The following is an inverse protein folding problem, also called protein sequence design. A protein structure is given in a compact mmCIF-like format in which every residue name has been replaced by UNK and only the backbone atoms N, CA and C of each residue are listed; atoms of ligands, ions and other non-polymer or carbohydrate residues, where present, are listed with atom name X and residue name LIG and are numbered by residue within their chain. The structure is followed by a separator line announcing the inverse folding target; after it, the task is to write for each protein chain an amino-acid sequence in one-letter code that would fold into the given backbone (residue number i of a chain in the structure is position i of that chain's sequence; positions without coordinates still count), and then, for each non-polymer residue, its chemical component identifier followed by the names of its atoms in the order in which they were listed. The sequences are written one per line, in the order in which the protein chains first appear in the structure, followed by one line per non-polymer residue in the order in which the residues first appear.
data_IF_890935022138
#
_entry.id   IF_890935022138
#
_cell.length_a   1.000
_cell.length_b   1.000
_cell.length_c   1.000
_cell.angle_alpha   90.00
_cell.angle_beta   90.00
_cell.angle_gamma   90.00
#
_symmetry.space_group_name_H-M   'P 1'
#
loop_
_entity.id
_entity.type
_entity.pdbx_description
1 polymer ?
#
# COMPACT_ATOMS: atom_id res chain seq x y z
N UNK A 1 -3.07 -15.50 20.55
CA UNK A 1 -2.96 -14.95 19.24
C UNK A 1 -3.91 -15.66 18.69
N UNK A 2 -4.43 -14.40 17.79
CA UNK A 2 -5.98 -15.04 17.38
C UNK A 2 -5.40 -14.87 15.93
N UNK A 3 -6.16 -16.09 15.09
CA UNK A 3 -5.81 -16.14 13.41
C UNK A 3 -7.11 -15.94 13.18
N UNK A 4 -7.53 -14.79 11.97
CA UNK A 4 -8.40 -14.71 11.47
C UNK A 4 -7.79 -15.47 10.03
N UNK A 5 -8.93 -16.15 9.98
CA UNK A 5 -8.69 -16.81 8.37
C UNK A 5 -10.32 -16.81 7.35
N UNK A 6 -10.24 -16.44 6.22
CA UNK A 6 -11.62 -16.56 5.52
C UNK A 6 -11.83 -15.26 5.42
N UNK A 7 -12.82 -14.71 4.35
CA UNK A 7 -13.05 -13.38 3.77
C UNK A 7 -14.25 -12.50 4.77
N UNK A 8 -15.12 -13.14 5.47
CA UNK A 8 -15.82 -12.47 6.18
C UNK A 8 -14.99 -11.67 7.36
N UNK A 9 -14.15 -13.04 7.93
CA UNK A 9 -12.83 -12.00 8.60
C UNK A 9 -12.06 -11.04 8.39
N UNK A 10 -11.69 -11.43 6.93
CA UNK A 10 -10.84 -10.28 6.19
C UNK A 10 -11.72 -9.11 6.33
N UNK A 11 -12.90 -9.10 6.46
CA UNK A 11 -14.05 -7.38 6.22
C UNK A 11 -13.84 -7.25 7.25
N UNK A 12 -14.16 -7.93 8.04
CA UNK A 12 -14.17 -7.31 9.49
C UNK A 12 -12.63 -6.47 9.96
N UNK A 13 -11.80 -7.27 9.85
CA UNK A 13 -10.88 -6.26 9.79
C UNK A 13 -10.14 -5.14 9.35
N UNK A 14 -11.31 -5.17 7.90
CA UNK A 14 -10.54 -3.76 6.98
C UNK A 14 -11.35 -3.03 7.20
N UNK A 15 -13.09 -2.85 7.45
CA UNK A 15 -14.32 -2.47 7.79
C UNK A 15 -14.28 -1.38 9.37
N UNK A 16 -13.12 -1.69 9.63
CA UNK A 16 -12.92 -0.18 11.00
C UNK A 16 -11.97 0.20 9.94
N UNK A 17 -12.14 2.12 10.68
CA UNK A 17 -11.44 3.13 9.98
C UNK A 17 -9.92 3.37 10.67
N UNK A 18 -9.13 1.94 10.20
CA UNK A 18 -8.19 1.21 11.19
C UNK A 18 -8.15 1.71 12.54
N UNK A 19 -8.95 0.76 12.93
CA UNK A 19 -9.35 0.96 14.44
C UNK A 19 -8.68 -0.50 14.82
N UNK A 20 -8.66 -1.60 13.98
CA UNK A 20 -8.56 -2.91 14.22
C UNK A 20 -6.76 -2.97 13.60
N UNK A 21 -6.50 -2.08 12.78
CA UNK A 21 -5.10 -2.89 11.72
C UNK A 21 -4.14 -1.58 11.82
N UNK A 22 -2.57 -1.73 12.44
CA UNK A 22 -1.80 -0.65 11.83
C UNK A 22 -1.41 -1.19 10.87
N UNK A 23 -1.23 0.06 10.26
CA UNK A 23 -0.57 0.14 8.29
C UNK A 23 0.96 -0.61 8.55
N UNK A 24 1.11 -1.81 8.17
CA UNK A 24 2.77 -2.55 8.11
C UNK A 24 2.94 -2.44 6.45
N UNK A 25 3.52 -1.97 6.18
CA UNK A 25 4.55 -1.80 5.28
C UNK A 25 5.96 -2.98 4.75
N UNK A 26 6.23 -3.75 3.94
CA UNK A 26 7.22 -4.45 3.22
C UNK A 26 8.57 -3.70 3.90
N UNK A 27 9.78 -4.08 4.23
CA UNK A 27 11.09 -2.93 4.22
C UNK A 27 11.78 -2.66 2.98
N UNK A 28 11.51 -3.25 1.83
CA UNK A 28 12.02 -3.11 0.67
C UNK A 28 11.31 -1.58 0.30
N UNK A 29 9.75 -1.66 0.74
CA UNK A 29 8.64 -0.40 0.04
C UNK A 29 9.11 0.26 1.27
N UNK A 30 9.39 0.48 2.73
CA UNK A 30 10.00 1.59 3.43
C UNK A 30 10.90 2.41 2.91
N UNK A 31 11.92 1.48 2.47
CA UNK A 31 13.09 2.64 1.72
C UNK A 31 12.52 3.31 0.74
N UNK A 32 11.84 2.96 -0.23
CA UNK A 32 11.20 3.83 -1.35
C UNK A 32 10.38 4.91 -1.25
N UNK A 33 9.42 4.88 -0.38
CA UNK A 33 8.29 5.17 0.14
C UNK A 33 8.42 5.98 1.59
N UNK A 34 8.89 5.79 2.77
CA UNK A 34 9.08 6.68 3.92
C UNK A 34 10.97 6.74 3.72
N UNK A 35 11.48 7.53 3.42
CA UNK A 35 12.37 8.01 3.11
C UNK A 35 13.02 9.09 4.73
N UNK A 36 13.95 8.18 5.03
CA UNK A 36 14.64 8.38 6.48
C UNK A 36 13.63 8.74 7.34
N UNK A 37 12.94 7.32 7.72
CA UNK A 37 12.02 7.48 8.90
C UNK A 37 12.78 7.57 10.45
N UNK A 38 14.12 8.22 10.33
CA UNK A 38 14.83 8.63 12.16
C UNK A 38 14.07 9.39 12.99
N UNK A 39 12.88 9.82 12.69
CA UNK A 39 12.68 10.68 13.51
C UNK A 39 11.16 11.12 13.55
N UNK A 40 10.14 10.16 12.53
CA UNK A 40 8.95 10.29 12.36
C UNK A 40 7.98 8.85 12.67
N UNK A 41 7.26 8.85 13.50
CA UNK A 41 6.17 8.17 13.41
C UNK A 41 5.57 6.98 12.33
N UNK A 42 5.79 5.92 12.07
CA UNK A 42 5.24 4.78 11.17
C UNK A 42 4.15 4.80 11.06
N UNK A 43 3.32 5.56 11.70
CA UNK A 43 1.49 5.78 11.68
C UNK A 43 1.24 6.55 10.54
N UNK A 44 2.18 7.68 11.15
CA UNK A 44 1.97 9.33 10.46
C UNK A 44 2.64 9.23 8.96
N UNK A 45 3.64 8.72 8.50
CA UNK A 45 4.00 8.55 7.38
C UNK A 45 3.02 7.22 6.27
N UNK A 46 2.82 6.42 6.97
CA UNK A 46 1.68 5.65 6.38
C UNK A 46 0.50 6.33 5.58
N UNK A 47 0.30 7.18 6.86
CA UNK A 47 -1.17 8.01 6.41
C UNK A 47 -0.83 9.36 5.37
N UNK A 48 0.59 9.82 5.48
CA UNK A 48 0.90 10.35 4.44
C UNK A 48 0.81 9.28 2.72
N UNK A 49 1.36 8.25 3.18
CA UNK A 49 1.55 7.39 1.37
C UNK A 49 0.05 6.92 1.21
N UNK A 50 -1.12 6.82 2.46
CA UNK A 50 -2.44 6.61 1.38
C UNK A 50 -3.22 7.63 1.29
N UNK A 51 -2.38 9.41 1.37
CA UNK A 51 -3.26 10.49 0.51
C UNK A 51 -2.22 10.25 -0.72
N UNK A 52 -1.16 10.03 -0.51
CA UNK A 52 -0.32 10.49 -2.12
C UNK A 52 -0.56 8.93 -3.12
N UNK A 53 -0.57 8.18 -2.81
CA UNK A 53 -0.73 6.36 -3.08
C UNK A 53 -1.93 6.77 -4.10
N UNK A 54 -3.39 7.44 -3.97
CA UNK A 54 -4.13 7.40 -5.02
C UNK A 54 -3.92 8.03 -6.05
N UNK A 55 -3.42 9.17 -5.91
CA UNK A 55 -2.77 10.17 -7.12
C UNK A 55 -1.79 9.28 -8.09
N UNK A 56 -1.06 8.45 -7.42
CA UNK A 56 -0.20 7.68 -8.51
C UNK A 56 -0.87 6.91 -9.09
N UNK A 57 -2.06 5.75 -8.12
CA UNK A 57 -2.43 5.10 -8.92
C UNK A 57 -4.10 5.46 -9.64
N UNK A 58 -4.27 6.63 -9.93
CA UNK A 58 -5.40 7.04 -10.34
C UNK A 58 -5.81 6.28 -12.26
N UNK A 59 -6.66 6.09 -12.30
CA UNK A 59 -6.53 5.19 -13.94
C UNK A 59 -5.91 5.78 -15.27
N UNK A 60 -5.85 7.29 -15.17
CA UNK A 60 -5.32 8.01 -16.29
C UNK A 60 -3.82 8.06 -16.11
N UNK A 61 -2.68 7.78 -14.92
CA UNK A 61 -2.17 7.92 -14.76
C UNK A 61 -1.21 6.54 -15.65
N UNK A 62 -2.26 5.27 -14.75
CA UNK A 62 -1.81 3.95 -15.13
C UNK A 62 -1.92 3.56 -16.27
N UNK A 63 -2.95 4.05 -17.37
CA UNK A 63 -3.45 3.90 -18.76
C UNK A 63 -1.81 4.20 -18.95
N UNK A 64 -1.10 5.31 -19.20
CA UNK A 64 -0.03 5.86 -19.66
C UNK A 64 1.04 4.83 -19.16
N UNK A 65 0.97 3.98 -18.22
CA UNK A 65 1.97 2.89 -18.06
C UNK A 65 1.92 1.31 -18.63
N UNK A 66 0.16 1.13 -19.29
CA UNK A 66 -0.35 0.12 -19.34
C UNK A 66 1.13 -0.51 -21.07
N UNK A 67 1.47 0.44 -22.48
CA UNK A 67 2.34 -0.21 -23.17
C UNK A 67 3.37 -0.65 -22.62
N UNK A 68 3.95 0.08 -21.40
CA UNK A 68 5.21 -0.03 -20.59
C UNK A 68 5.52 -1.38 -20.45
N UNK A 69 4.61 -1.64 -19.70
CA UNK A 69 3.87 -3.04 -18.88
C UNK A 69 3.75 -3.96 -19.88
N UNK A 70 3.42 -3.81 -20.60
CA UNK A 70 3.03 -5.22 -21.69
C UNK A 70 4.33 -5.41 -22.74
N UNK A 71 5.09 -3.80 -23.17
CA UNK A 71 6.28 -4.59 -23.45
C UNK A 71 7.37 -5.46 -22.63
N UNK A 72 7.29 -5.39 -21.51
CA UNK A 72 8.14 -5.82 -20.45
C UNK A 72 7.62 -7.30 -20.20
N UNK A 73 6.32 -7.05 -20.08
CA UNK A 73 5.76 -8.64 -19.84
C UNK A 73 5.65 -9.48 -21.69
N UNK A 74 6.03 -9.24 -22.35
CA UNK A 74 6.15 -9.68 -23.68
C UNK A 74 7.68 -10.27 -23.87
N UNK A 75 8.77 -9.83 -23.25
CA UNK A 75 9.72 -9.75 -23.35
C UNK A 75 10.51 -11.09 -22.06
N UNK A 76 9.36 -11.72 -21.27
CA UNK A 76 9.73 -12.19 -20.12
C UNK A 76 8.90 -13.72 -20.59
#
# INVERSE_FOLDING_TARGET
MAVFCGASAHKCLFSGTNKYIQAWWPPSMKKIMMHDSKNHSSVEESAKIRVILPRFLKIEALQRYIPVIDAMAKKH
#
